data_IF_321412921206
#
_entry.id   IF_321412921206
#
_cell.length_a   1.000
_cell.length_b   1.000
_cell.length_c   1.000
_cell.angle_alpha   90.00
_cell.angle_beta   90.00
_cell.angle_gamma   90.00
#
_symmetry.space_group_name_H-M   'P 1'
#
loop_
_entity.id
_entity.type
_entity.pdbx_description
1 polymer ?
#
# COMPACT_ATOMS: atom_id res chain seq x y z
N UNK A 1 -12.95 31.28 4.54
CA UNK A 1 -11.78 31.73 3.59
C UNK A 1 -10.69 32.25 4.19
N UNK A 2 -10.61 32.40 5.39
CA UNK A 2 -9.13 33.05 6.73
C UNK A 2 -8.40 32.02 6.63
N UNK A 3 -8.80 30.91 6.80
CA UNK A 3 -7.98 29.36 7.05
C UNK A 3 -7.60 28.80 5.70
N UNK A 4 -8.05 29.65 4.56
CA UNK A 4 -8.00 28.97 3.16
C UNK A 4 -6.85 29.99 2.32
N UNK A 5 -6.49 31.23 2.78
CA UNK A 5 -5.69 32.14 2.79
C UNK A 5 -4.58 31.70 3.53
N UNK A 6 -4.80 31.22 4.65
CA UNK A 6 -3.30 30.74 5.76
C UNK A 6 -2.52 29.56 4.51
N UNK A 7 -3.53 28.59 4.93
CA UNK A 7 -3.12 27.14 4.33
C UNK A 7 -2.19 27.76 2.63
N UNK A 8 -3.18 28.63 2.26
CA UNK A 8 -1.86 29.38 0.75
C UNK A 8 -0.94 29.80 1.39
N UNK A 9 -1.03 30.51 2.03
CA UNK A 9 0.52 31.22 2.32
C UNK A 9 1.73 30.72 2.36
N UNK A 10 1.38 29.65 3.02
CA UNK A 10 1.88 28.57 4.40
C UNK A 10 2.75 27.50 3.36
N UNK A 11 2.09 27.47 1.81
CA UNK A 11 2.56 25.95 1.03
C UNK A 11 1.61 24.84 1.15
N UNK A 12 0.79 24.74 1.95
CA UNK A 12 0.30 23.60 2.65
C UNK A 12 -0.80 23.24 1.18
N UNK A 13 -1.27 24.60 0.76
CA UNK A 13 -2.12 24.24 -0.46
C UNK A 13 -1.68 25.05 -1.80
N UNK A 14 -1.26 24.35 -2.70
CA UNK A 14 -1.25 25.29 -3.68
C UNK A 14 -2.01 26.44 -4.40
N UNK A 15 -3.45 26.32 -4.16
CA UNK A 15 -4.80 27.03 -4.35
C UNK A 15 -5.46 26.65 -3.56
N UNK A 16 -6.78 27.33 -3.33
CA UNK A 16 -8.04 27.00 -2.56
C UNK A 16 -9.02 27.55 -2.88
N UNK A 17 -9.88 26.96 -2.55
CA UNK A 17 -11.58 27.21 -3.09
C UNK A 17 -12.18 27.83 -1.77
N UNK A 18 -13.39 28.78 -2.31
CA UNK A 18 -14.64 28.53 -1.48
C UNK A 18 -15.88 27.81 -2.10
N UNK A 19 -17.01 27.78 -1.13
CA UNK A 19 -17.80 26.98 -1.44
C UNK A 19 -18.21 27.61 -2.94
N UNK A 20 -18.50 26.83 -3.83
CA UNK A 20 -19.75 27.21 -5.20
C UNK A 20 -20.82 28.30 -4.60
N UNK A 21 -20.87 29.90 -4.98
CA UNK A 21 -21.76 30.24 -4.62
C UNK A 21 -22.30 31.21 -5.66
N UNK A 22 -24.12 31.87 -5.82
CA UNK A 22 -24.78 32.89 -6.49
C UNK A 22 -23.70 33.78 -6.89
N UNK A 23 -23.77 34.48 -7.89
CA UNK A 23 -22.88 35.89 -8.35
C UNK A 23 -23.14 37.17 -6.95
N UNK A 24 -24.18 36.96 -6.30
CA UNK A 24 -24.57 37.93 -5.38
C UNK A 24 -24.04 37.53 -3.89
N UNK A 25 -24.01 36.41 -3.78
CA UNK A 25 -23.17 36.04 -2.48
C UNK A 25 -22.05 36.54 -2.52
N UNK A 26 -21.38 36.50 -4.06
CA UNK A 26 -19.94 36.56 -4.54
C UNK A 26 -19.48 38.19 -3.93
N UNK A 27 -20.49 38.54 -4.44
CA UNK A 27 -20.56 39.85 -4.65
C UNK A 27 -20.21 40.67 -2.94
N UNK A 28 -20.88 40.15 -2.02
CA UNK A 28 -20.89 40.56 -0.67
C UNK A 28 -19.82 40.23 -0.16
N UNK A 29 -19.29 39.19 -0.42
CA UNK A 29 -18.08 38.98 0.17
C UNK A 29 -16.87 39.22 -0.72
N UNK A 30 -16.69 39.67 -1.91
CA UNK A 30 -15.19 40.06 -2.26
C UNK A 30 -14.59 41.04 -1.63
N UNK A 31 -15.20 41.85 -1.00
CA UNK A 31 -14.19 43.04 -0.41
C UNK A 31 -13.35 42.41 0.59
N UNK A 32 -14.19 41.64 1.45
CA UNK A 32 -14.22 40.65 2.90
C UNK A 32 -12.51 39.59 2.31
N UNK A 33 -12.88 39.23 1.04
CA UNK A 33 -11.97 38.36 0.36
C UNK A 33 -10.36 38.97 -0.23
N UNK A 34 -10.62 39.75 -0.92
CA UNK A 34 -9.16 40.79 -1.13
C UNK A 34 -8.90 41.25 -0.08
N UNK A 35 -9.55 41.56 1.36
CA UNK A 35 -8.72 41.73 2.55
C UNK A 35 -8.02 40.93 3.29
N UNK A 36 -8.24 40.06 3.15
CA UNK A 36 -7.86 38.50 3.43
C UNK A 36 -6.48 38.11 2.66
N UNK A 37 -6.88 38.23 1.41
CA UNK A 37 -5.61 37.82 0.76
C UNK A 37 -4.42 38.70 0.80
N UNK A 38 -5.07 40.18 0.88
CA UNK A 38 -4.02 41.02 0.98
C UNK A 38 -2.98 41.33 2.45
N UNK A 39 -4.04 40.78 3.39
CA UNK A 39 -3.54 40.01 5.15
C UNK A 39 -2.22 39.46 4.89
N UNK A 40 -2.80 38.40 4.16
CA UNK A 40 -1.85 36.48 3.86
C UNK A 40 -0.95 36.93 2.73
N UNK A 41 -0.71 38.35 2.19
CA UNK A 41 0.42 38.11 1.21
C UNK A 41 -0.31 37.43 -0.38
N UNK A 42 -1.42 36.85 -0.57
CA UNK A 42 -1.69 35.98 -1.69
C UNK A 42 -2.87 37.09 -2.58
N UNK A 43 -3.18 36.28 -3.50
CA UNK A 43 -3.99 36.78 -4.89
C UNK A 43 -5.77 36.37 -4.11
N UNK A 44 -6.38 36.58 -4.76
CA UNK A 44 -7.97 36.16 -4.68
C UNK A 44 -8.90 36.24 -6.48
N UNK A 45 -9.20 35.42 -6.99
CA UNK A 45 -9.84 35.11 -8.38
C UNK A 45 -10.95 34.79 -8.21
N UNK A 46 -11.80 35.45 -8.66
CA UNK A 46 -13.25 35.48 -8.91
C UNK A 46 -13.42 34.49 -10.51
N UNK A 47 -13.67 32.73 -10.07
CA UNK A 47 -14.12 32.18 -11.52
C UNK A 47 -15.63 31.77 -11.34
N UNK A 48 -16.03 32.39 -12.49
CA UNK A 48 -17.20 32.25 -13.14
C UNK A 48 -17.55 30.71 -13.84
N UNK A 49 -16.51 30.27 -14.05
CA UNK A 49 -17.02 29.05 -14.71
C UNK A 49 -15.75 27.76 -14.09
N UNK A 50 -15.97 27.41 -12.90
CA UNK A 50 -15.42 26.39 -11.91
C UNK A 50 -14.85 25.01 -13.47
N UNK A 51 -13.65 24.73 -13.81
CA UNK A 51 -13.27 23.20 -14.20
C UNK A 51 -14.01 22.30 -14.21
N UNK A 52 -14.68 21.48 -14.70
CA UNK A 52 -15.37 20.30 -14.59
C UNK A 52 -14.45 19.09 -15.03
N UNK A 53 -14.02 18.37 -13.99
CA UNK A 53 -13.28 17.21 -13.28
C UNK A 53 -14.18 16.66 -12.87
N UNK A 54 -13.69 15.18 -12.64
CA UNK A 54 -14.65 14.06 -12.03
C UNK A 54 -14.30 13.95 -10.17
N UNK A 55 -13.91 15.07 -10.17
CA UNK A 55 -13.73 15.45 -8.69
C UNK A 55 -14.70 15.82 -7.88
N UNK A 56 -15.72 16.57 -8.80
CA UNK A 56 -16.84 17.17 -8.33
C UNK A 56 -18.22 16.59 -9.12
N UNK A 57 -19.17 16.53 -8.60
CA UNK A 57 -20.27 16.78 -9.59
C UNK A 57 -20.40 18.07 -10.09
N UNK A 58 -20.66 17.84 -11.60
CA UNK A 58 -21.03 19.47 -12.87
C UNK A 58 -22.24 20.11 -12.03
N UNK A 59 -23.16 19.66 -11.67
CA UNK A 59 -24.39 20.36 -11.03
C UNK A 59 -23.94 20.98 -9.97
N UNK A 60 -22.95 20.82 -9.53
CA UNK A 60 -22.50 21.84 -7.90
C UNK A 60 -21.64 23.33 -8.48
N UNK A 61 -21.12 23.03 -9.82
CA UNK A 61 -20.62 24.42 -9.95
C UNK A 61 -21.75 24.86 -11.54
N UNK A 62 -22.64 24.68 -11.87
CA UNK A 62 -23.16 25.03 -12.98
C UNK A 62 -24.06 26.22 -12.35
N UNK A 63 -23.77 27.86 -13.18
CA UNK A 63 -24.18 28.76 -12.54
C UNK A 63 -23.65 29.33 -11.15
N UNK A 64 -22.66 29.14 -10.56
CA UNK A 64 -21.76 29.74 -9.27
C UNK A 64 -20.35 29.83 -9.47
N UNK A 65 -20.37 30.72 -8.91
CA UNK A 65 -19.09 31.75 -8.57
C UNK A 65 -18.35 30.71 -7.73
N UNK A 66 -16.83 31.14 -7.79
CA UNK A 66 -15.98 30.27 -6.69
C UNK A 66 -14.71 31.21 -6.50
N UNK A 67 -14.27 31.48 -4.98
CA UNK A 67 -13.11 32.25 -5.21
C UNK A 67 -12.09 31.20 -5.01
N UNK A 68 -11.01 31.79 -5.91
CA UNK A 68 -9.92 30.90 -5.59
C UNK A 68 -8.70 31.99 -4.88
N UNK A 69 -8.51 30.99 -3.43
CA UNK A 69 -6.94 32.00 -2.70
C UNK A 69 -5.63 31.06 -3.78
N UNK A 70 -4.84 32.05 -4.03
CA UNK A 70 -4.19 31.55 -4.91
C UNK A 70 -2.46 32.11 -4.58
N UNK A 71 -1.61 31.27 -4.98
CA UNK A 71 -0.10 32.23 -5.37
C UNK A 71 -0.16 32.13 -6.83
N UNK A 72 0.70 33.29 -7.28
CA UNK A 72 0.67 33.68 -8.81
C UNK A 72 0.68 32.24 -9.86
N UNK A 73 1.70 31.50 -9.80
CA UNK A 73 1.95 29.99 -10.49
C UNK A 73 0.85 29.17 -10.39
N UNK A 74 0.40 28.76 -8.80
CA UNK A 74 -0.77 28.06 -8.94
C UNK A 74 -2.40 28.68 -9.77
N UNK A 75 -2.39 29.59 -9.55
CA UNK A 75 -3.34 30.02 -10.75
C UNK A 75 -3.18 29.78 -11.92
N UNK A 76 -2.17 30.16 -12.41
CA UNK A 76 -1.43 30.15 -14.17
C UNK A 76 -1.74 28.45 -14.63
N UNK A 77 -0.99 27.50 -13.51
CA UNK A 77 -1.27 26.11 -13.67
C UNK A 77 -3.11 25.74 -13.73
N UNK A 78 -3.71 26.24 -12.75
CA UNK A 78 -5.33 26.13 -12.85
C UNK A 78 -5.79 26.53 -14.40
N UNK A 79 -5.40 27.83 -14.68
CA UNK A 79 -5.81 28.58 -15.81
C UNK A 79 -5.83 27.70 -17.03
N UNK A 80 -4.14 27.27 -17.38
CA UNK A 80 -3.80 25.98 -18.15
C UNK A 80 -4.30 24.55 -18.06
N UNK A 81 -4.95 24.24 -16.82
CA UNK A 81 -5.82 23.18 -16.67
C UNK A 81 -7.45 23.44 -17.05
N UNK A 82 -7.73 24.04 -17.56
CA UNK A 82 -9.23 24.98 -18.38
C UNK A 82 -8.59 25.06 -19.76
N UNK A 83 -7.82 25.56 -20.07
CA UNK A 83 -7.26 25.51 -21.14
C UNK A 83 -6.98 23.96 -21.73
N UNK A 84 -6.27 23.33 -21.20
CA UNK A 84 -6.20 21.74 -21.67
C UNK A 84 -7.79 21.07 -21.66
N UNK A 85 -8.60 20.93 -20.68
CA UNK A 85 -10.08 20.72 -20.74
C UNK A 85 -10.91 21.22 -22.43
N UNK A 86 -10.51 22.31 -22.41
CA UNK A 86 -11.45 22.86 -23.71
C UNK A 86 -10.81 22.24 -24.65
N UNK A 87 -9.61 21.68 -24.85
CA UNK A 87 -9.09 21.01 -26.26
C UNK A 87 -9.27 19.28 -25.87
N UNK A 88 -10.31 18.98 -25.27
CA UNK A 88 -10.44 17.56 -25.25
C UNK A 88 -9.86 16.33 -24.83
N UNK A 89 -8.79 16.62 -24.21
CA UNK A 89 -7.83 15.78 -23.23
C UNK A 89 -8.76 15.18 -22.26
N UNK A 90 -8.05 14.22 -21.73
CA UNK A 90 -8.55 13.59 -20.73
C UNK A 90 -9.59 13.38 -19.58
N UNK A 91 -10.26 12.69 -18.76
CA UNK A 91 -10.92 13.08 -17.76
C UNK A 91 -10.41 12.62 -16.41
N UNK A 92 -9.38 11.81 -16.39
CA UNK A 92 -8.81 11.60 -15.23
C UNK A 92 -7.65 12.09 -14.88
N UNK A 93 -6.75 11.98 -15.68
CA UNK A 93 -5.70 12.77 -15.58
C UNK A 93 -5.59 14.52 -15.37
N UNK A 94 -6.71 14.98 -15.53
CA UNK A 94 -7.13 16.17 -15.77
C UNK A 94 -7.54 16.62 -14.02
N UNK A 95 -8.64 15.32 -13.78
CA UNK A 95 -9.06 15.48 -12.22
C UNK A 95 -7.91 15.18 -11.11
N UNK A 96 -6.60 14.32 -11.74
CA UNK A 96 -5.81 14.20 -10.79
C UNK A 96 -4.74 15.51 -10.97
N UNK A 97 -4.50 15.74 -11.46
CA UNK A 97 -4.59 17.58 -11.95
C UNK A 97 -4.64 18.62 -11.09
N UNK A 98 -6.16 18.61 -10.66
CA UNK A 98 -6.78 19.39 -10.32
C UNK A 98 -6.62 19.13 -8.50
N UNK A 99 -6.60 17.95 -8.37
CA UNK A 99 -6.14 17.13 -6.91
C UNK A 99 -5.69 17.68 -6.20
N UNK A 100 -3.94 17.58 -7.28
CA UNK A 100 -2.89 18.39 -6.73
C UNK A 100 -2.90 19.52 -6.70
N UNK A 101 -3.63 20.54 -7.34
CA UNK A 101 -3.33 22.16 -6.90
C UNK A 101 -4.14 22.44 -5.76
N UNK A 102 -5.20 21.28 -5.85
CA UNK A 102 -5.90 21.33 -4.27
C UNK A 102 -5.55 20.82 -3.11
N UNK A 103 -4.16 20.40 -3.21
CA UNK A 103 -3.45 19.94 -2.07
C UNK A 103 -3.67 18.35 -1.65
N UNK A 104 -4.42 17.48 -2.41
CA UNK A 104 -5.11 16.46 -2.58
C UNK A 104 -4.35 15.40 -2.09
N UNK A 105 -4.06 14.43 -1.07
CA UNK A 105 -3.26 13.76 -1.70
C UNK A 105 -3.79 12.32 -2.63
N UNK A 106 -2.91 11.37 -2.96
CA UNK A 106 -3.67 10.37 -3.88
C UNK A 106 -4.84 9.67 -3.37
N UNK A 107 -4.74 9.14 -2.41
CA UNK A 107 -5.53 7.92 -1.92
C UNK A 107 -7.24 9.22 -1.92
N UNK A 108 -6.72 10.47 -1.55
CA UNK A 108 -8.30 11.26 -1.72
C UNK A 108 -8.67 11.58 -2.71
N UNK A 109 -7.80 12.27 -4.08
CA UNK A 109 -8.15 12.07 -5.25
C UNK A 109 -9.10 10.64 -5.40
N UNK A 110 -8.39 9.16 -5.38
CA UNK A 110 -9.09 8.04 -5.30
C UNK A 110 -10.78 7.84 -5.19
N UNK A 111 -10.46 8.76 -3.93
CA UNK A 111 -11.91 8.80 -3.19
C UNK A 111 -13.05 9.19 -3.39
N UNK A 112 -12.54 10.48 -4.30
CA UNK A 112 -13.17 11.47 -5.34
C UNK A 112 -13.62 10.79 -6.16
N UNK A 113 -12.43 10.81 -7.15
CA UNK A 113 -13.07 9.75 -8.07
C UNK A 113 -13.76 8.56 -8.24
N UNK A 114 -13.61 7.67 -7.51
CA UNK A 114 -14.31 6.59 -7.04
C UNK A 114 -15.79 6.63 -6.48
N UNK A 115 -16.61 7.66 -6.01
CA UNK A 115 -17.50 8.64 -5.41
C UNK A 115 -18.51 9.27 -7.19
N UNK A 116 -17.76 9.88 -8.04
CA UNK A 116 -18.08 10.45 -8.95
C UNK A 116 -17.84 9.95 -10.18
N UNK A 117 -17.28 9.01 -10.63
CA UNK A 117 -17.15 8.38 -11.62
C UNK A 117 -17.17 6.74 -11.68
N UNK A 118 -16.65 5.65 -12.83
CA UNK A 118 -17.01 4.25 -12.77
C UNK A 118 -15.68 3.92 -12.12
N UNK A 119 -14.52 5.18 -12.10
CA UNK A 119 -13.30 4.62 -11.21
C UNK A 119 -13.11 3.37 -9.89
N UNK A 120 -12.81 2.66 -9.77
CA UNK A 120 -12.22 2.15 -8.69
C UNK A 120 -10.75 1.21 -8.62
N UNK A 121 -10.48 1.43 -7.51
CA UNK A 121 -9.26 0.99 -7.05
C UNK A 121 -9.09 0.15 -5.85
N UNK A 122 -8.37 -1.04 -5.82
CA UNK A 122 -8.37 -2.87 -4.84
C UNK A 122 -9.22 -2.24 -3.59
N UNK A 123 -9.06 -1.15 -2.74
CA UNK A 123 -9.71 -1.20 -1.34
C UNK A 123 -11.67 -1.09 -1.89
N UNK A 124 -11.82 -0.53 -2.83
CA UNK A 124 -13.16 -0.27 -3.05
C UNK A 124 -14.22 -1.81 -3.20
N UNK A 125 -12.86 -2.51 -3.45
CA UNK A 125 -13.97 -4.49 -3.20
C UNK A 125 -13.26 -4.39 -2.12
N UNK A 126 -12.56 -3.94 -1.38
CA UNK A 126 -12.25 -4.89 0.14
C UNK A 126 -10.69 -5.58 0.16
N UNK A 127 -9.91 -5.15 1.01
CA UNK A 127 -8.90 -5.92 1.68
C UNK A 127 -9.15 -6.71 2.63
N UNK A 128 -8.99 -7.72 2.85
CA UNK A 128 -9.21 -8.42 4.11
C UNK A 128 -8.02 -8.78 4.68
N UNK A 129 -6.63 -9.24 3.93
CA UNK A 129 -5.24 -9.72 4.13
C UNK A 129 -4.43 -9.40 3.21
N UNK A 130 -3.00 -9.19 3.40
CA UNK A 130 -1.96 -9.39 2.69
C UNK A 130 -1.51 -10.86 2.54
N UNK A 131 -0.80 -11.77 1.91
CA UNK A 131 -0.06 -12.89 1.61
C UNK A 131 1.58 -12.72 0.97
N UNK A 132 2.30 -13.72 0.79
CA UNK A 132 3.44 -13.74 0.24
C UNK A 132 3.48 -15.48 -0.38
N UNK A 133 3.69 -15.61 -1.42
CA UNK A 133 4.07 -16.65 -2.00
C UNK A 133 5.34 -17.39 -2.08
N UNK A 134 5.95 -17.99 -1.00
CA UNK A 134 7.53 -18.41 -0.83
C UNK A 134 7.52 -19.76 -1.45
N UNK A 135 8.41 -20.15 -2.39
CA UNK A 135 9.03 -21.08 -2.97
C UNK A 135 9.59 -22.03 -2.72
N UNK A 136 9.75 -23.48 -2.85
CA UNK A 136 10.78 -24.31 -1.96
C UNK A 136 11.22 -24.75 -3.13
N UNK A 137 12.02 -25.20 -2.95
CA UNK A 137 12.34 -27.29 -3.67
C UNK A 137 12.28 -28.26 -2.00
N UNK A 138 12.71 -27.76 -0.97
CA UNK A 138 12.05 -28.61 0.14
C UNK A 138 11.12 -27.93 1.09
N UNK A 139 9.87 -28.10 0.77
CA UNK A 139 8.61 -27.71 1.16
C UNK A 139 8.66 -28.41 2.61
N UNK A 140 9.03 -29.25 2.97
CA UNK A 140 9.28 -29.87 4.42
C UNK A 140 10.10 -29.01 5.15
N UNK A 141 11.57 -28.70 4.80
CA UNK A 141 12.25 -28.06 5.75
C UNK A 141 11.61 -26.75 5.73
N UNK A 142 11.46 -26.27 4.31
CA UNK A 142 10.79 -24.81 5.39
C UNK A 142 9.44 -24.80 5.72
N UNK A 143 8.82 -26.02 6.07
CA UNK A 143 7.63 -25.77 7.17
C UNK A 143 8.23 -25.96 8.71
N UNK A 144 9.27 -26.91 8.36
CA UNK A 144 10.21 -26.89 9.54
C UNK A 144 10.17 -25.47 10.39
N UNK A 145 11.21 -24.91 9.75
CA UNK A 145 11.64 -23.72 9.82
C UNK A 145 10.41 -22.86 10.22
N UNK A 146 9.60 -22.42 9.36
CA UNK A 146 8.61 -21.42 9.81
C UNK A 146 7.62 -21.79 10.93
N UNK A 147 6.80 -23.15 11.15
CA UNK A 147 6.09 -23.67 11.88
C UNK A 147 7.13 -23.86 12.98
N UNK A 148 8.07 -25.16 13.20
CA UNK A 148 8.39 -25.54 14.41
C UNK A 148 9.56 -24.45 14.88
N UNK A 149 10.70 -23.67 14.17
CA UNK A 149 11.68 -23.58 14.93
C UNK A 149 11.05 -21.65 14.67
N UNK A 150 10.70 -20.94 14.40
CA UNK A 150 9.96 -19.59 14.31
C UNK A 150 8.57 -19.76 15.04
N UNK A 151 7.77 -21.08 15.34
CA UNK A 151 6.78 -20.85 16.08
C UNK A 151 5.53 -20.65 15.74
N UNK A 152 5.17 -20.67 14.37
CA UNK A 152 4.36 -19.63 13.37
C UNK A 152 3.44 -20.30 13.32
N UNK A 153 2.01 -20.17 13.95
CA UNK A 153 0.55 -20.80 13.75
C UNK A 153 0.49 -20.93 12.05
N UNK A 154 0.38 -22.77 11.50
CA UNK A 154 -0.19 -23.22 10.42
C UNK A 154 -1.79 -22.84 10.63
N UNK A 155 -2.33 -21.92 9.48
CA UNK A 155 -3.87 -21.75 9.22
C UNK A 155 -4.45 -22.48 8.16
N UNK A 156 -3.94 -22.81 7.42
CA UNK A 156 -4.43 -23.79 5.96
C UNK A 156 -2.74 -24.87 5.63
N UNK A 157 -2.77 -26.12 5.02
CA UNK A 157 -2.23 -27.05 4.63
C UNK A 157 -2.64 -27.86 3.39
N UNK A 158 -2.45 -27.39 2.48
CA UNK A 158 -3.09 -27.77 1.22
C UNK A 158 -2.36 -28.98 0.25
N UNK A 159 -1.32 -29.48 1.01
CA UNK A 159 -0.16 -30.42 0.89
C UNK A 159 0.66 -29.99 0.08
N UNK A 160 0.71 -29.17 -1.15
CA UNK A 160 1.96 -28.52 -2.06
C UNK A 160 1.94 -26.85 -1.52
N UNK A 161 1.09 -26.45 -0.96
CA UNK A 161 0.83 -25.23 -0.37
C UNK A 161 0.46 -25.33 1.00
N UNK A 162 1.50 -24.69 1.80
CA UNK A 162 1.27 -24.34 3.33
C UNK A 162 1.36 -22.39 3.79
N UNK A 163 0.05 -22.52 4.52
CA UNK A 163 -0.30 -21.36 4.97
C UNK A 163 0.10 -20.72 6.38
N UNK A 164 0.64 -19.66 7.07
CA UNK A 164 1.59 -19.33 8.24
C UNK A 164 1.22 -17.78 8.25
N UNK A 165 0.41 -17.69 9.48
CA UNK A 165 0.04 -16.52 10.21
C UNK A 165 0.94 -15.75 10.78
N UNK A 166 1.55 -13.98 9.97
CA UNK A 166 2.34 -13.56 11.00
C UNK A 166 1.91 -12.91 11.87
N UNK A 167 0.78 -12.22 11.42
CA UNK A 167 -0.05 -11.35 12.56
C UNK A 167 -1.63 -10.98 11.85
N UNK A 168 -2.08 -10.28 12.59
CA UNK A 168 -3.74 -9.88 12.27
C UNK A 168 -4.07 -10.59 11.01
N UNK A 169 -3.74 -9.93 10.24
CA UNK A 169 -4.36 -9.86 9.07
C UNK A 169 -2.83 -9.48 7.56
N UNK A 170 -1.86 -11.06 7.97
CA UNK A 170 -1.30 -10.80 7.30
C UNK A 170 -0.33 -12.33 6.96
N UNK A 171 -0.22 -12.82 6.15
CA UNK A 171 0.25 -14.09 5.82
C UNK A 171 1.52 -14.49 5.29
N UNK A 172 2.10 -15.72 5.09
CA UNK A 172 3.17 -16.01 4.57
C UNK A 172 2.49 -17.72 3.91
N UNK A 173 2.64 -17.73 2.55
CA UNK A 173 2.45 -19.14 2.08
C UNK A 173 3.77 -19.94 1.45
N UNK A 174 4.01 -20.97 2.34
CA UNK A 174 5.37 -22.00 1.53
C UNK A 174 4.69 -22.57 0.42
N UNK A 175 5.36 -22.77 -1.27
CA UNK A 175 4.59 -23.33 -1.76
C UNK A 175 5.83 -24.46 -2.68
N UNK A 176 5.35 -25.40 -2.71
CA UNK A 176 6.34 -26.46 -3.63
C UNK A 176 6.37 -25.98 -4.53
N UNK A 177 8.00 -25.73 -5.19
CA UNK A 177 8.21 -24.76 -6.00
C UNK A 177 8.17 -26.40 -7.66
N UNK A 178 7.98 -27.46 -7.24
CA UNK A 178 7.92 -28.15 -8.63
C UNK A 178 6.37 -27.91 -9.01
N UNK A 179 5.51 -27.42 -8.47
CA UNK A 179 4.15 -27.22 -8.54
C UNK A 179 3.55 -25.89 -8.49
N UNK A 180 4.71 -25.41 -8.17
CA UNK A 180 3.88 -23.49 -8.05
C UNK A 180 4.32 -23.08 -9.19
N UNK A 181 4.40 -21.93 -9.25
CA UNK A 181 4.58 -20.78 -10.63
C UNK A 181 5.88 -20.29 -10.53
N UNK A 182 6.32 -20.65 -9.72
CA UNK A 182 8.08 -19.72 -9.63
C UNK A 182 8.79 -20.73 -9.44
N UNK A 183 9.92 -21.19 -9.88
CA UNK A 183 10.87 -22.05 -9.75
C UNK A 183 12.03 -21.85 -8.64
N UNK A 184 12.35 -22.68 -7.49
CA UNK A 184 13.43 -22.24 -6.72
C UNK A 184 14.54 -21.58 -6.94
N UNK A 185 15.14 -21.83 -8.21
CA UNK A 185 16.44 -21.53 -8.50
C UNK A 185 16.02 -19.80 -8.76
N UNK A 186 14.98 -19.20 -9.11
CA UNK A 186 14.78 -18.39 -9.36
C UNK A 186 14.76 -17.28 -8.34
N UNK A 187 16.09 -15.96 -8.31
CA UNK A 187 16.09 -14.86 -7.48
C UNK A 187 15.39 -14.69 -6.64
N UNK A 188 15.21 -14.69 -5.45
CA UNK A 188 14.18 -14.01 -4.46
C UNK A 188 14.57 -12.95 -4.43
N UNK A 189 14.08 -12.24 -5.49
CA UNK A 189 14.27 -10.90 -5.37
C UNK A 189 12.74 -9.97 -4.52
N UNK A 190 13.23 -10.15 -3.19
CA UNK A 190 12.15 -9.72 -1.83
C UNK A 190 12.83 -9.83 -0.91
N UNK A 191 12.45 -9.20 0.49
CA UNK A 191 12.73 -9.60 1.40
C UNK A 191 11.49 -8.97 2.64
N UNK A 192 11.06 -10.07 3.60
CA UNK A 192 9.51 -10.20 4.44
C UNK A 192 10.21 -9.26 5.81
N UNK A 193 9.74 -8.38 6.23
CA UNK A 193 10.21 -7.72 7.57
C UNK A 193 8.98 -8.27 8.35
N UNK A 194 9.40 -9.28 9.34
CA UNK A 194 8.90 -9.57 10.34
C UNK A 194 8.92 -8.44 11.68
N UNK A 195 7.53 -7.71 12.32
CA UNK A 195 7.62 -6.14 13.05
C UNK A 195 7.40 -7.21 13.96
N UNK A 196 8.55 -6.53 15.06
CA UNK A 196 8.64 -7.07 16.33
C UNK A 196 9.28 -5.90 17.34
N UNK A 197 8.78 -6.05 18.66
CA UNK A 197 9.59 -5.22 19.34
C UNK A 197 10.51 -6.28 20.82
N UNK A 198 10.88 -7.50 19.97
CA UNK A 198 11.74 -8.46 20.76
C UNK A 198 13.27 -8.62 20.24
N UNK A 199 13.67 -7.80 19.32
CA UNK A 199 14.55 -7.92 18.87
C UNK A 199 15.89 -8.54 19.60
N UNK A 200 16.30 -8.21 20.49
CA UNK A 200 17.52 -8.94 21.38
C UNK A 200 17.18 -10.38 21.51
N UNK A 201 15.80 -10.51 21.88
CA UNK A 201 15.31 -12.08 22.58
C UNK A 201 14.98 -12.88 21.04
N UNK A 202 14.74 -12.56 20.34
CA UNK A 202 14.71 -12.92 18.61
C UNK A 202 16.02 -13.17 17.95
N UNK A 203 16.86 -12.05 17.92
CA UNK A 203 18.48 -12.56 17.56
C UNK A 203 19.26 -13.65 18.49
N UNK A 204 19.42 -13.23 19.56
CA UNK A 204 20.00 -14.19 20.23
C UNK A 204 18.84 -16.17 20.37
N UNK A 205 17.88 -16.08 20.21
CA UNK A 205 17.38 -16.95 19.86
C UNK A 205 17.71 -17.47 18.52
N UNK A 206 17.81 -16.57 17.46
CA UNK A 206 18.09 -17.26 15.88
C UNK A 206 19.97 -17.49 16.10
N UNK A 207 20.54 -17.26 16.82
CA UNK A 207 21.50 -17.41 17.24
C UNK A 207 22.07 -18.64 17.37
N UNK A 208 21.44 -18.91 19.13
CA UNK A 208 21.35 -20.09 19.31
C UNK A 208 20.91 -21.64 18.54
N UNK A 209 19.78 -21.24 17.62
CA UNK A 209 19.54 -22.56 16.75
C UNK A 209 20.20 -22.69 15.65
N UNK A 210 21.63 -21.51 15.43
CA UNK A 210 22.15 -21.63 14.13
C UNK A 210 21.88 -20.85 12.94
N UNK A 211 20.96 -19.95 12.96
CA UNK A 211 20.15 -19.94 11.78
C UNK A 211 21.62 -18.74 11.02
N UNK A 212 21.47 -18.76 9.85
CA UNK A 212 22.30 -18.04 9.33
C UNK A 212 21.87 -16.27 9.39
N UNK A 213 22.23 -15.71 9.96
CA UNK A 213 22.60 -14.00 9.72
C UNK A 213 23.34 -13.05 9.12
N UNK A 214 22.82 -12.75 7.93
CA UNK A 214 23.21 -11.46 6.94
C UNK A 214 23.55 -10.48 7.30
N UNK A 215 22.80 -9.57 8.01
CA UNK A 215 22.99 -8.70 8.85
C UNK A 215 22.96 -8.59 10.38
N UNK A 216 23.71 -7.80 10.79
CA UNK A 216 23.88 -8.32 12.52
C UNK A 216 23.08 -7.08 13.36
N UNK A 217 22.35 -7.96 14.24
CA UNK A 217 21.76 -6.35 15.44
C UNK A 217 22.84 -5.36 15.29
N UNK A 218 22.36 -4.76 15.21
CA UNK A 218 23.26 -3.27 15.35
C UNK A 218 22.52 -1.59 16.06
N UNK A 219 21.48 -2.21 17.24
CA UNK A 219 20.63 -0.83 17.04
C UNK A 219 21.40 0.35 17.13
N UNK A 220 20.55 1.39 16.74
CA UNK A 220 21.69 3.24 17.10
C UNK A 220 20.32 3.95 17.40
N UNK A 221 20.69 4.92 18.17
CA UNK A 221 20.06 5.60 18.73
C UNK A 221 20.20 6.88 17.61
N UNK A 222 18.55 7.15 17.23
CA UNK A 222 17.74 8.01 16.52
C UNK A 222 17.81 7.32 15.44
N UNK A 223 17.35 6.70 14.85
CA UNK A 223 17.44 5.89 14.07
C UNK A 223 15.89 5.82 13.72
N UNK A 224 14.91 5.65 12.28
CA UNK A 224 13.81 5.30 12.38
C UNK A 224 13.33 4.17 12.50
N UNK A 225 14.28 2.81 12.53
CA UNK A 225 13.65 0.97 12.76
C UNK A 225 15.14 0.82 13.07
N UNK A 226 15.16 -0.26 13.86
CA UNK A 226 16.39 -0.98 13.90
C UNK A 226 15.64 -2.57 14.01
N UNK A 227 16.93 -3.64 13.41
CA UNK A 227 16.86 -4.77 12.95
C UNK A 227 17.99 -5.60 12.54
N UNK A 228 17.66 -6.79 12.33
CA UNK A 228 18.46 -7.90 11.68
C UNK A 228 18.02 -8.57 10.79
N UNK A 229 18.85 -9.15 9.82
CA UNK A 229 18.54 -9.60 9.12
C UNK A 229 18.92 -11.44 8.49
N UNK A 230 17.62 -12.19 8.80
CA UNK A 230 18.14 -13.60 8.83
C UNK A 230 18.15 -14.36 7.71
N UNK A 231 18.27 -15.72 7.22
CA UNK A 231 18.39 -15.88 5.86
C UNK A 231 17.84 -17.46 6.12
N UNK A 232 16.20 -17.43 5.98
CA UNK A 232 16.32 -18.73 5.57
C UNK A 232 16.33 -19.97 4.98
N UNK A 233 15.82 -21.20 4.85
CA UNK A 233 16.72 -22.52 4.55
C UNK A 233 16.93 -22.46 3.11
N UNK A 234 16.24 -21.67 2.09
CA UNK A 234 16.85 -21.88 0.95
C UNK A 234 16.55 -20.14 0.32
N UNK A 235 17.03 -19.21 1.31
CA UNK A 235 18.00 -18.20 1.23
C UNK A 235 16.97 -16.69 0.46
N UNK A 236 15.49 -17.13 1.18
CA UNK A 236 14.92 -15.75 1.39
C UNK A 236 15.39 -14.61 2.72
N UNK A 237 15.30 -13.71 2.66
CA UNK A 237 16.02 -12.40 3.91
C UNK A 237 14.60 -12.72 4.44
N UNK A 238 14.91 -12.91 5.63
CA UNK A 238 13.79 -12.14 6.82
C UNK A 238 14.28 -11.21 7.60
N UNK A 239 13.60 -9.83 7.75
CA UNK A 239 14.25 -8.66 8.57
C UNK A 239 13.53 -9.08 10.06
N UNK A 240 13.97 -9.08 10.84
CA UNK A 240 13.60 -8.84 12.45
C UNK A 240 13.29 -7.11 11.95
N UNK A 241 12.16 -6.55 12.34
CA UNK A 241 12.11 -4.76 12.80
C UNK A 241 11.61 -4.83 13.71
N UNK A 242 12.15 -3.35 14.12
CA UNK A 242 10.97 -2.28 14.93
C UNK A 242 11.11 -0.89 14.37
N UNK A 243 9.83 -0.50 14.29
CA UNK A 243 9.94 0.88 13.74
C UNK A 243 10.06 1.54 15.26
N UNK A 244 10.57 2.90 14.79
CA UNK A 244 10.62 3.95 16.67
C UNK A 244 9.96 5.09 15.82
N UNK A 245 9.93 5.95 16.82
CA UNK A 245 9.17 7.09 16.90
C UNK A 245 10.10 7.80 16.27
N UNK A 246 9.63 8.25 14.94
CA UNK A 246 10.71 9.26 14.20
C UNK A 246 10.02 9.54 12.89
N UNK A 247 10.21 11.19 12.26
CA UNK A 247 9.57 11.94 11.65
C UNK A 247 8.97 11.05 10.25
N UNK A 248 9.78 10.03 10.17
CA UNK A 248 9.31 9.02 8.99
C UNK A 248 8.07 7.93 9.33
N UNK A 249 7.84 8.11 10.58
CA UNK A 249 6.86 6.84 10.74
C UNK A 249 5.74 7.40 11.74
N UNK A 250 5.56 9.01 11.83
CA UNK A 250 4.40 9.44 12.36
C UNK A 250 2.76 8.92 12.17
N UNK A 251 2.76 8.51 11.25
CA UNK A 251 1.59 8.22 10.34
C UNK A 251 1.74 6.62 11.00
N UNK A 252 3.01 5.82 10.46
CA UNK A 252 2.65 4.45 11.34
C UNK A 252 2.88 4.15 12.46
N UNK A 253 3.43 4.82 13.28
CA UNK A 253 3.38 4.35 15.04
C UNK A 253 2.20 4.09 15.74
N UNK A 254 1.02 5.09 15.64
CA UNK A 254 -0.14 5.13 15.73
C UNK A 254 -0.67 3.75 15.29
N UNK A 255 -0.49 3.12 14.03
CA UNK A 255 -1.58 2.09 13.48
C UNK A 255 -0.83 1.20 13.87
N UNK A 256 0.72 0.64 14.42
CA UNK A 256 1.24 -0.33 15.04
C UNK A 256 1.18 -0.56 16.46
N UNK A 257 0.75 0.40 17.13
CA UNK A 257 0.35 0.27 18.51
C UNK A 257 -1.01 0.13 19.16
N UNK A 258 -2.34 -0.58 18.00
CA UNK A 258 -3.33 -0.84 17.90
C UNK A 258 -3.17 -2.87 18.11
N UNK A 259 -1.89 -2.85 17.45
CA UNK A 259 -2.30 -4.39 16.79
C UNK A 259 -0.89 -5.17 18.28
N UNK A 260 -1.49 -6.28 19.10
CA UNK A 260 -0.51 -6.29 19.71
C UNK A 260 0.58 -7.88 18.73
N UNK A 261 1.54 -8.06 19.63
CA UNK A 261 2.03 -9.19 18.90
C UNK A 261 1.45 -10.45 19.09
N UNK A 262 1.33 -11.03 17.74
CA UNK A 262 0.77 -12.68 18.00
C UNK A 262 1.97 -13.58 18.38
N UNK A 263 1.48 -14.39 19.77
CA UNK A 263 2.45 -14.69 20.52
C UNK A 263 3.03 -16.11 18.65
N UNK A 264 4.33 -16.52 19.45
CA UNK A 264 4.52 -17.55 18.41
C UNK A 264 4.83 -18.83 19.89
N UNK A 265 4.38 -19.77 19.04
CA UNK A 265 4.51 -21.62 19.82
C UNK A 265 5.63 -22.05 20.02
N UNK A 266 6.65 -21.36 20.17
CA UNK A 266 8.21 -21.79 20.25
C UNK A 266 8.23 -22.55 21.59
N UNK A 267 8.29 -24.14 21.36
CA UNK A 267 8.60 -24.98 22.24
C UNK A 267 10.02 -25.12 23.00
N UNK A 268 10.38 -24.30 23.82
CA UNK A 268 11.56 -24.14 24.60
C UNK A 268 11.93 -22.97 25.08
N UNK A 269 11.76 -21.74 24.53
CA UNK A 269 11.95 -20.14 24.77
C UNK A 269 11.19 -19.78 25.58
N UNK A 270 11.81 -19.06 26.85
CA UNK A 270 11.12 -18.62 28.31
C UNK A 270 10.74 -17.45 28.00
N UNK A 271 10.29 -17.02 27.02
CA UNK A 271 9.43 -15.55 27.00
C UNK A 271 8.72 -16.20 25.32
N UNK A 272 7.16 -15.33 25.59
CA UNK A 272 6.21 -15.71 24.04
C UNK A 272 6.98 -14.70 23.25
N UNK A 273 7.73 -15.01 22.34
CA UNK A 273 8.02 -14.10 21.54
C UNK A 273 6.92 -14.23 20.67
N UNK A 274 6.82 -12.96 19.42
CA UNK A 274 5.57 -12.74 18.74
C UNK A 274 5.91 -11.21 17.43
N UNK A 275 5.09 -11.56 16.35
CA UNK A 275 4.99 -10.69 15.69
C UNK A 275 3.75 -9.52 15.35
N UNK A 276 3.36 -8.60 15.43
CA UNK A 276 2.64 -7.62 15.24
C UNK A 276 1.97 -6.98 14.12
N UNK A 277 3.04 -7.36 13.02
CA UNK A 277 2.72 -6.87 11.19
C UNK A 277 4.01 -7.48 10.57
N UNK A 278 3.72 -7.50 9.54
CA UNK A 278 4.88 -7.69 8.30
C UNK A 278 5.05 -6.76 7.15
N UNK A 279 6.00 -6.37 6.53
CA UNK A 279 6.15 -5.46 5.52
C UNK A 279 6.70 -6.29 4.49
N UNK A 280 6.18 -6.49 3.14
CA UNK A 280 6.56 -6.97 1.91
C UNK A 280 7.52 -6.24 1.48
N UNK A 281 9.34 -6.13 1.13
CA UNK A 281 9.61 -5.25 0.52
C UNK A 281 10.17 -5.91 -0.83
N UNK A 282 9.63 -5.09 -1.93
CA UNK A 282 9.76 -5.32 -3.59
C UNK A 282 10.64 -4.43 -3.99
N UNK A 283 11.57 -4.62 -4.96
CA UNK A 283 12.84 -4.01 -5.57
C UNK A 283 12.35 -3.56 -6.77
N UNK A 284 12.77 -2.42 -7.11
CA UNK A 284 12.30 -1.86 -8.66
C UNK A 284 13.87 -0.87 -9.18
N UNK A 285 13.21 -1.10 -10.51
CA UNK A 285 14.67 -0.34 -11.43
C UNK A 285 13.88 1.54 -11.73
N UNK A 286 12.49 1.52 -11.47
CA UNK A 286 11.85 2.54 -11.61
C UNK A 286 10.78 2.88 -10.53
N UNK A 287 10.82 3.48 -9.00
CA UNK A 287 10.82 3.47 -7.89
C UNK A 287 9.37 4.53 -7.87
N UNK A 288 9.31 5.24 -9.19
CA UNK A 288 8.49 6.43 -9.25
C UNK A 288 6.82 6.18 -10.29
N UNK A 289 7.48 4.52 -11.27
CA UNK A 289 6.31 3.59 -12.22
C UNK A 289 5.67 3.42 -10.74
N UNK A 290 6.77 2.52 -9.64
CA UNK A 290 6.21 1.69 -8.93
C UNK A 290 4.72 2.53 -7.87
N UNK A 291 5.33 3.69 -7.36
CA UNK A 291 4.69 4.35 -6.47
C UNK A 291 3.19 4.95 -7.31
N UNK A 292 3.05 5.57 -8.54
CA UNK A 292 2.33 5.90 -9.57
C UNK A 292 1.15 4.53 -9.32
N UNK A 293 1.74 3.01 -9.83
CA UNK A 293 0.88 1.96 -9.66
C UNK A 293 0.19 1.67 -8.40
N UNK A 294 0.89 1.73 -7.34
CA UNK A 294 0.46 1.06 -6.05
C UNK A 294 -0.65 2.38 -5.69
N UNK A 295 -0.11 3.93 -6.08
CA UNK A 295 -1.08 4.83 -5.15
C UNK A 295 -2.33 5.34 -6.13
N UNK A 296 -1.93 4.82 -7.33
CA UNK A 296 -3.47 5.26 -8.39
C UNK A 296 -3.95 4.49 -8.86
N UNK A 297 -3.42 3.10 -9.25
CA UNK A 297 -4.33 1.77 -9.62
C UNK A 297 -4.98 1.15 -8.73
N UNK A 298 -3.61 1.00 -7.74
CA UNK A 298 -4.08 -0.12 -6.50
C UNK A 298 -4.62 0.25 -5.81
N UNK A 299 -4.34 1.95 -5.22
CA UNK A 299 -5.08 2.60 -4.07
C UNK A 299 -4.45 2.52 -3.16
N UNK A 300 -3.32 2.05 -2.51
CA UNK A 300 -2.66 2.03 -1.15
C UNK A 300 -2.07 3.20 -0.48
N UNK A 301 -2.63 3.70 0.76
CA UNK A 301 -2.19 4.88 1.15
C UNK A 301 -0.90 5.03 1.53
N UNK A 302 0.19 5.41 1.25
CA UNK A 302 1.65 6.06 1.39
C UNK A 302 1.64 6.73 3.81
N UNK A 303 1.99 5.36 4.07
CA UNK A 303 2.40 5.48 5.25
C UNK A 303 3.86 6.10 5.99
N UNK A 304 4.88 5.46 5.06
CA UNK A 304 6.42 6.01 5.25
C UNK A 304 6.69 6.46 4.10
N UNK A 305 7.67 7.20 3.48
CA UNK A 305 8.26 7.94 2.83
C UNK A 305 9.97 8.12 3.19
N UNK A 306 11.16 6.97 2.76
CA UNK A 306 12.08 7.85 3.07
C UNK A 306 12.58 7.95 1.50
N UNK A 307 12.13 8.56 0.59
CA UNK A 307 12.42 8.87 -0.54
C UNK A 307 12.96 7.61 -1.37
N UNK A 308 13.95 6.95 -0.83
CA UNK A 308 14.18 5.28 -1.97
C UNK A 308 13.49 4.19 -1.68
N UNK A 309 13.03 4.30 -0.17
CA UNK A 309 11.78 3.49 0.60
C UNK A 309 10.22 3.93 0.63
N UNK A 310 9.42 2.59 0.49
CA UNK A 310 8.14 3.67 0.74
C UNK A 310 6.88 2.26 1.35
N UNK A 311 6.74 2.37 2.00
CA UNK A 311 5.84 1.83 2.49
C UNK A 311 4.45 2.25 2.76
N UNK A 312 3.40 1.41 2.23
CA UNK A 312 1.96 1.38 2.09
C UNK A 312 1.36 0.57 2.95
N UNK A 313 -0.05 1.08 3.02
CA UNK A 313 -0.94 -0.12 3.98
C UNK A 313 -1.80 -0.30 2.91
N UNK A 314 -1.50 -2.23 3.19
CA UNK A 314 -2.47 -2.89 2.60
C UNK A 314 -3.72 -3.67 3.29
N UNK A 315 -2.97 -3.84 4.75
CA UNK A 315 -4.29 -4.27 5.49
C UNK A 315 -3.91 -3.71 7.03
N UNK A 316 -4.55 -4.04 7.79
CA UNK A 316 -4.36 -3.48 9.21
C UNK A 316 -2.84 -3.45 9.80
N UNK A 317 -2.51 -4.87 9.56
CA UNK A 317 -1.22 -5.45 9.90
C UNK A 317 -0.19 -5.66 8.79
N UNK A 318 -0.54 -5.65 7.82
CA UNK A 318 -0.01 -6.05 6.73
C UNK A 318 0.50 -4.87 5.90
N UNK A 319 1.94 -5.20 5.38
CA UNK A 319 2.15 -3.71 4.66
C UNK A 319 3.28 -4.03 3.29
N UNK A 320 2.78 -3.21 2.15
CA UNK A 320 3.58 -3.45 1.25
C UNK A 320 4.94 -2.28 0.69
N UNK A 321 6.18 -2.85 0.84
CA UNK A 321 7.18 -2.05 0.78
C UNK A 321 7.40 -1.83 -0.68
N UNK A 322 7.69 -0.67 -1.29
CA UNK A 322 8.65 -0.45 -2.10
C UNK A 322 10.16 0.13 -2.33
N UNK A 323 11.22 -0.30 -3.04
CA UNK A 323 12.61 -0.07 -2.52
C UNK A 323 13.23 0.19 -3.78
N UNK A 324 14.24 1.87 -3.89
CA UNK A 324 15.06 1.44 -5.29
C UNK A 324 15.58 0.42 -4.92
N UNK A 325 15.86 -0.19 -6.20
CA UNK A 325 17.14 -1.43 -6.49
C UNK A 325 18.33 -1.22 -6.06
N UNK A 326 18.86 0.26 -6.25
CA UNK A 326 19.94 0.84 -6.15
C UNK A 326 20.56 0.81 -4.99
N UNK A 327 19.68 0.98 -3.77
CA UNK A 327 19.62 1.19 -2.71
C UNK A 327 19.47 -0.31 -1.74
N UNK A 328 18.59 -0.82 -1.90
CA UNK A 328 18.41 -2.05 -1.24
C UNK A 328 18.65 -3.18 -0.97
N UNK A 329 18.55 -4.29 -0.47
CA UNK A 329 19.45 -5.31 -0.23
C UNK A 329 19.19 -6.30 -1.41
N UNK A 330 18.38 -5.84 -2.40
CA UNK A 330 18.53 -7.07 -4.25
C UNK A 330 18.52 -5.69 -5.08
N UNK A 331 19.12 -6.54 -6.10
CA UNK A 331 19.07 -5.93 -7.34
C UNK A 331 17.89 -5.92 -7.92
N UNK A 332 17.29 -5.62 -8.87
CA UNK A 332 16.11 -5.80 -9.77
C UNK A 332 16.31 -6.98 -10.54
N UNK A 333 15.52 -7.93 -10.41
CA UNK A 333 15.44 -9.20 -12.03
C UNK A 333 13.93 -9.33 -12.44
N UNK A 334 14.15 -10.04 -13.25
CA UNK A 334 12.89 -10.14 -13.86
C UNK A 334 11.74 -11.28 -13.14
N UNK A 335 12.44 -12.27 -12.97
CA UNK A 335 12.00 -13.02 -11.85
C UNK A 335 12.00 -12.73 -10.78
N UNK A 336 11.11 -12.77 -9.79
CA UNK A 336 10.99 -12.60 -8.40
C UNK A 336 11.00 -13.72 -7.60
N UNK A 337 11.02 -14.92 -7.91
CA UNK A 337 10.71 -16.27 -7.28
C UNK A 337 9.82 -15.85 -5.64
N UNK A 338 9.08 -15.11 -6.15
CA UNK A 338 8.09 -14.56 -5.13
C UNK A 338 6.48 -14.61 -5.78
N UNK A 339 5.32 -14.70 -5.37
CA UNK A 339 4.02 -13.52 -5.80
C UNK A 339 3.30 -12.89 -4.29
N UNK A 340 2.88 -12.05 -4.68
CA UNK A 340 2.47 -10.92 -3.54
C UNK A 340 0.86 -11.40 -4.00
N UNK A 341 0.41 -11.37 -2.94
CA UNK A 341 -1.47 -11.92 -2.82
C UNK A 341 -1.86 -10.90 -1.51
N UNK A 342 -3.66 -10.80 -1.99
CA UNK A 342 -4.28 -9.70 -1.43
C UNK A 342 -5.51 -11.08 -1.64
N UNK A 343 -6.52 -11.07 -0.20
CA UNK A 343 -7.54 -11.64 0.30
C UNK A 343 -8.79 -10.82 -0.18
N UNK A 344 -9.14 -10.89 -1.01
CA UNK A 344 -10.66 -10.06 -1.50
C UNK A 344 -11.72 -10.07 -1.40
N UNK A 345 -12.31 -9.59 -0.56
CA UNK A 345 -13.56 -9.63 -0.24
C UNK A 345 -14.67 -9.89 -1.58
N UNK A 346 -14.87 -8.61 -2.59
CA UNK A 346 -15.60 -9.06 -3.72
C UNK A 346 -14.69 -8.91 -4.72
N UNK A 347 -14.23 -10.47 -4.73
CA UNK A 347 -12.96 -10.57 -5.68
C UNK A 347 -13.42 -11.11 -7.47
N UNK A 348 -14.95 -11.06 -7.33
CA UNK A 348 -15.32 -11.16 -9.09
C UNK A 348 -15.63 -9.93 -9.37
N UNK A 349 -15.95 -8.81 -8.99
CA UNK A 349 -16.11 -7.54 -8.97
C UNK A 349 -15.11 -6.72 -9.29
N UNK A 350 -13.58 -7.21 -8.72
CA UNK A 350 -12.45 -6.66 -8.67
C UNK A 350 -12.11 -6.96 -9.92
N UNK A 351 -12.01 -8.27 -10.21
CA UNK A 351 -11.76 -8.96 -11.57
C UNK A 351 -12.50 -8.33 -12.38
N UNK A 352 -13.84 -8.20 -12.72
CA UNK A 352 -14.80 -7.41 -13.26
C UNK A 352 -14.56 -6.69 -14.11
N UNK A 353 -13.55 -5.36 -12.77
CA UNK A 353 -13.71 -3.99 -13.06
C UNK A 353 -12.43 -3.87 -13.53
N UNK A 354 -11.06 -5.18 -13.65
CA UNK A 354 -10.08 -5.20 -13.96
C UNK A 354 -9.71 -6.01 -15.36
N UNK A 355 -10.65 -6.64 -15.38
CA UNK A 355 -11.21 -6.57 -17.19
C UNK A 355 -11.28 -5.57 -18.01
N UNK A 356 -12.54 -4.79 -17.75
CA UNK A 356 -12.97 -3.71 -17.88
C UNK A 356 -11.95 -2.67 -18.60
N UNK A 357 -11.19 -2.05 -17.94
CA UNK A 357 -10.36 -1.31 -17.24
C UNK A 357 -9.20 -1.59 -16.96
N UNK A 358 -8.51 -2.33 -17.20
CA UNK A 358 -7.15 -3.22 -17.20
C UNK A 358 -6.09 -2.12 -16.21
N UNK A 359 -6.19 -1.77 -15.35
CA UNK A 359 -5.17 -0.97 -14.17
C UNK A 359 -4.15 -1.63 -14.06
N UNK A 360 -3.74 -2.87 -14.20
CA UNK A 360 -2.68 -3.65 -14.53
C UNK A 360 -2.58 -5.29 -15.58
N UNK A 361 -1.83 -5.45 -16.09
CA UNK A 361 -1.97 -6.37 -17.00
C UNK A 361 -2.19 -7.61 -16.44
N UNK A 362 -3.45 -8.61 -16.60
CA UNK A 362 -3.82 -9.84 -16.27
C UNK A 362 -3.23 -10.58 -16.86
N UNK A 363 -2.10 -11.57 -16.19
CA UNK A 363 -1.69 -12.69 -16.65
C UNK A 363 -2.60 -13.81 -16.51
N UNK A 364 -3.36 -14.20 -15.50
CA UNK A 364 -4.40 -15.29 -15.38
C UNK A 364 -5.59 -15.31 -15.31
N UNK A 365 -6.90 -14.89 -16.20
CA UNK A 365 -7.97 -15.49 -15.75
C UNK A 365 -8.46 -15.97 -14.78
N UNK A 366 -9.26 -15.48 -14.00
CA UNK A 366 -10.22 -16.36 -12.96
C UNK A 366 -9.99 -17.78 -13.15
N UNK A 367 -9.81 -18.54 -11.92
CA UNK A 367 -10.05 -19.79 -11.77
C UNK A 367 -10.27 -20.27 -10.30
N UNK A 368 -10.72 -21.67 -10.25
CA UNK A 368 -10.61 -22.11 -8.86
C UNK A 368 -9.71 -23.00 -8.72
N UNK A 369 -8.91 -23.01 -7.55
CA UNK A 369 -7.72 -23.89 -6.97
C UNK A 369 -8.63 -25.07 -6.70
N UNK A 370 -7.09 -26.44 -6.49
CA UNK A 370 -7.92 -28.22 -6.51
C UNK A 370 -8.66 -27.95 -5.26
N UNK A 371 -9.81 -28.51 -5.79
CA UNK A 371 -10.98 -28.87 -4.87
C UNK A 371 -11.60 -27.80 -4.11
N UNK A 372 -11.91 -26.74 -5.32
CA UNK A 372 -12.91 -25.44 -4.62
C UNK A 372 -12.23 -25.03 -3.41
N UNK A 373 -11.05 -25.09 -3.28
CA UNK A 373 -10.18 -24.20 -1.79
C UNK A 373 -10.48 -22.66 -2.04
N UNK A 374 -9.86 -22.05 -3.21
CA UNK A 374 -10.45 -20.81 -3.12
C UNK A 374 -10.20 -20.25 -4.51
N UNK A 375 -10.75 -19.03 -5.08
CA UNK A 375 -10.52 -18.51 -6.21
C UNK A 375 -9.74 -17.35 -6.77
N UNK A 376 -9.06 -17.38 -7.63
CA UNK A 376 -7.86 -16.63 -7.73
C UNK A 376 -7.95 -16.16 -9.11
N UNK A 377 -7.59 -14.74 -9.31
CA UNK A 377 -6.98 -14.37 -10.75
C UNK A 377 -5.74 -13.56 -10.64
N UNK A 378 -5.08 -13.67 -11.95
CA UNK A 378 -3.31 -13.02 -11.59
C UNK A 378 -3.08 -11.99 -12.27
N UNK A 379 -2.54 -10.74 -11.76
CA UNK A 379 -1.95 -9.58 -12.25
C UNK A 379 -0.60 -9.32 -12.32
N UNK A 380 0.17 -8.68 -13.34
CA UNK A 380 1.54 -8.08 -12.65
C UNK A 380 1.13 -6.49 -12.53
N UNK A 381 2.79 -6.52 -11.68
CA UNK A 381 3.01 -5.09 -11.14
C UNK A 381 3.97 -4.57 -12.85
N UNK A 382 4.24 -3.13 -12.15
CA UNK A 382 5.34 -2.69 -13.20
C UNK A 382 6.55 -2.89 -12.87
N UNK A 383 6.75 -3.38 -11.64
CA UNK A 383 8.27 -4.42 -11.40
C UNK A 383 8.46 -5.83 -11.73
N UNK A 384 7.38 -6.46 -12.37
CA UNK A 384 7.15 -7.70 -12.92
C UNK A 384 6.72 -8.41 -11.55
N UNK A 385 6.27 -8.10 -10.56
CA UNK A 385 5.76 -9.33 -9.89
C UNK A 385 4.66 -9.66 -9.68
N UNK A 386 4.19 -10.38 -9.68
CA UNK A 386 2.91 -11.52 -9.72
C UNK A 386 1.95 -11.00 -8.48
N UNK A 387 0.80 -10.25 -9.02
CA UNK A 387 0.04 -10.14 -8.08
C UNK A 387 -1.61 -10.79 -8.32
N UNK A 388 -1.53 -11.99 -6.73
CA UNK A 388 -2.60 -12.61 -6.90
C UNK A 388 -3.83 -12.08 -5.79
N UNK A 389 -5.06 -12.11 -6.58
CA UNK A 389 -5.96 -11.77 -6.19
C UNK A 389 -6.72 -12.85 -5.48
N UNK A 390 -7.33 -13.08 -4.54
CA UNK A 390 -7.88 -14.29 -4.27
C UNK A 390 -8.63 -14.25 -2.91
N UNK A 391 -9.40 -15.05 -2.93
CA UNK A 391 -10.87 -15.29 -1.89
C UNK A 391 -10.95 -16.92 -1.70
N UNK A 392 -10.77 -17.29 -0.28
CA UNK A 392 -10.74 -18.66 0.14
C UNK A 392 -12.55 -19.18 0.55
N UNK A 393 -12.69 -20.14 -0.38
CA UNK A 393 -14.02 -21.02 -0.06
C UNK A 393 -14.19 -21.99 1.15
N UNK A 394 -15.36 -22.04 1.45
CA UNK A 394 -15.79 -23.21 2.38
C UNK A 394 -15.27 -24.54 1.93
N UNK A 395 -14.34 -24.69 3.10
CA UNK A 395 -13.38 -26.05 3.06
C UNK A 395 -13.28 -26.51 3.69
N UNK A 396 -12.84 -27.61 4.69
CA UNK A 396 -11.84 -27.88 5.77
C UNK A 396 -10.99 -27.39 6.02
N UNK A 397 -9.73 -27.50 5.10
CA UNK A 397 -8.76 -26.70 4.98
C UNK A 397 -8.65 -25.50 5.05
N UNK A 398 -9.47 -24.85 5.35
CA UNK A 398 -9.70 -23.54 5.35
C UNK A 398 -10.64 -22.83 6.30
N UNK A 399 -11.22 -23.45 7.37
CA UNK A 399 -11.72 -23.41 8.56
C UNK A 399 -11.18 -22.47 9.71
N UNK A 400 -9.89 -23.05 9.75
CA UNK A 400 -8.79 -21.91 10.60
C UNK A 400 -8.83 -20.20 9.51
N UNK A 401 -8.60 -20.70 8.67
CA UNK A 401 -8.24 -19.14 7.67
C UNK A 401 -9.95 -18.29 8.03
N UNK A 402 -10.74 -18.71 7.49
CA UNK A 402 -11.78 -17.99 8.16
C UNK A 402 -12.13 -17.82 9.43
N UNK A 403 -11.66 -18.61 10.79
CA UNK A 403 -11.86 -18.19 12.17
C UNK A 403 -10.80 -16.58 12.50
N UNK A 404 -9.85 -16.77 11.86
CA UNK A 404 -8.84 -15.90 11.98
C UNK A 404 -8.99 -14.73 10.84
N UNK A 405 -9.75 -14.78 9.79
CA UNK A 405 -10.17 -13.59 9.28
C UNK A 405 -11.46 -12.60 9.10
N UNK A 406 -12.54 -13.52 10.01
CA UNK A 406 -13.68 -12.82 10.18
C UNK A 406 -14.01 -12.34 11.34
N UNK A 407 -12.75 -11.91 12.28
CA UNK A 407 -12.87 -11.17 13.46
C UNK A 407 -12.73 -9.27 12.76
#
# INVERSE_FOLDING_TARGET
MEAFAEMVAADVKPLALSEPMHAKDVDNLWSEAQEIAEKYGIGVYREGNLVPTQLFPIEVAQGKEVLIFHKENALQAYLDLKESMASGNNQQAEARRFGRLLGYPPHYINQLLAKHSDFRTLPDFGIKATNIFLYYKDLSRAEDFYGNLLGMEKVSDYEFAKTFRVSEDAFITLVDAELGRHKAEEPKTVAIALLTDQLPEWYDFLQEKEVEIKYTYKPKENNAHDGFVAVDPEGYLLEFETFKQHPENEKLMPQLRRYPALPTALNAHPLELGFYGTVTWMYYEDLQEAERFYEEQIGLPLIVDQGWAKVYQASETGYIGLVDEKRGMHNYTEKKGTSIAFVVDNLEDWYAYSQKHAPFTLEREMYSGKEDRYKAFVGVDPGKYFLEFNAFLEHEDNTRLFEVLSK
#
